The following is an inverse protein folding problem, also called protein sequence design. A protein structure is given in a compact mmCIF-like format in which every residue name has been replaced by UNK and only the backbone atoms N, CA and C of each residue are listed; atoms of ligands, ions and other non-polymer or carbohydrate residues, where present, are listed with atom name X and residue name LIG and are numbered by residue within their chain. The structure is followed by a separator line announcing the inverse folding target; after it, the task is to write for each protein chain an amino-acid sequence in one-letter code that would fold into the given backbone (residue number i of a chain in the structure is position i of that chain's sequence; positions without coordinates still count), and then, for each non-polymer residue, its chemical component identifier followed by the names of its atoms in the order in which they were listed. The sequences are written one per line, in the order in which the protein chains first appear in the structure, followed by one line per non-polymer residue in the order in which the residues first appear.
data_IF_380064295236
#
_entry.id   IF_380064295236
#
_cell.length_a   1.000
_cell.length_b   1.000
_cell.length_c   1.000
_cell.angle_alpha   90.00
_cell.angle_beta   90.00
_cell.angle_gamma   90.00
#
_symmetry.space_group_name_H-M   'P 1'
#
loop_
_entity.id
_entity.type
_entity.pdbx_description
1 polymer ?
#
# COMPACT_ATOMS: atom_id res chain seq x y z
N UNK A 1 -20.88 -5.96 -19.17
CA UNK A 1 -19.76 -4.71 -19.17
C UNK A 1 -19.05 -5.35 -18.94
N UNK A 2 -18.13 -5.51 -19.59
CA UNK A 2 -16.77 -6.25 -19.93
C UNK A 2 -15.22 -5.77 -19.77
N UNK A 3 -15.14 -4.70 -19.02
CA UNK A 3 -13.87 -3.66 -18.47
C UNK A 3 -13.44 -4.60 -17.14
N UNK A 4 -12.01 -4.73 -17.61
CA UNK A 4 -11.20 -5.03 -16.58
C UNK A 4 -10.79 -3.76 -15.38
N UNK A 5 -10.91 -3.91 -14.29
CA UNK A 5 -10.82 -3.36 -13.04
C UNK A 5 -9.82 -2.84 -12.74
N UNK A 6 -8.84 -2.04 -12.73
CA UNK A 6 -7.70 -1.48 -12.36
C UNK A 6 -7.51 -2.59 -11.12
N UNK A 7 -6.04 -2.97 -11.14
CA UNK A 7 -5.29 -3.71 -9.95
C UNK A 7 -4.87 -2.77 -8.76
N UNK A 8 -4.36 -1.29 -9.73
CA UNK A 8 -4.19 -0.98 -8.53
C UNK A 8 -4.38 0.94 -8.62
N UNK A 9 -3.61 1.51 -8.04
CA UNK A 9 -3.78 3.03 -8.06
C UNK A 9 -2.58 3.76 -7.85
N UNK A 10 -1.88 5.14 -8.39
CA UNK A 10 -0.76 5.85 -7.95
C UNK A 10 -0.99 7.31 -7.59
N UNK A 11 -0.87 7.63 -6.35
CA UNK A 11 -1.49 9.13 -6.10
C UNK A 11 -0.01 9.83 -6.16
N UNK A 12 0.13 10.77 -7.06
CA UNK A 12 1.03 11.65 -7.31
C UNK A 12 0.78 12.96 -6.81
N UNK A 13 1.41 14.01 -6.81
CA UNK A 13 1.61 15.27 -7.15
C UNK A 13 2.11 15.83 -5.80
N UNK A 14 2.49 17.93 -5.33
CA UNK A 14 3.23 18.03 -4.54
C UNK A 14 2.35 17.73 -2.91
N UNK A 15 3.66 17.95 -2.34
CA UNK A 15 3.08 18.02 -0.68
C UNK A 15 1.71 18.34 -0.63
N UNK A 16 1.39 17.96 0.55
CA UNK A 16 -0.01 19.26 1.16
C UNK A 16 -1.24 18.58 0.41
N UNK A 17 -1.32 17.62 -0.92
CA UNK A 17 -2.47 17.70 -2.06
C UNK A 17 -3.52 16.43 -0.71
N UNK A 18 -2.99 15.95 0.69
CA UNK A 18 -4.40 15.13 0.82
C UNK A 18 -3.70 13.50 0.78
N UNK A 19 -3.01 13.16 -0.47
CA UNK A 19 -3.05 11.82 -1.08
C UNK A 19 -2.70 10.97 0.35
N UNK A 20 -2.24 11.24 1.59
CA UNK A 20 -2.30 10.47 2.78
C UNK A 20 -3.59 10.29 3.45
N UNK A 21 -3.90 11.04 3.14
CA UNK A 21 -5.15 11.41 4.14
C UNK A 21 -6.43 11.06 3.45
N UNK A 22 -6.33 10.74 2.55
CA UNK A 22 -7.63 10.03 1.30
C UNK A 22 -7.71 8.53 1.54
N UNK A 23 -6.26 8.11 1.69
CA UNK A 23 -6.16 6.78 2.10
C UNK A 23 -6.21 6.15 3.40
N UNK A 24 -5.88 7.05 4.19
CA UNK A 24 -6.51 6.95 5.55
C UNK A 24 -8.46 6.70 6.04
N UNK A 25 -8.71 7.74 4.95
CA UNK A 25 -10.24 7.65 4.72
C UNK A 25 -10.80 6.43 4.70
N UNK A 26 -10.49 5.78 3.35
CA UNK A 26 -10.44 4.74 2.93
C UNK A 26 -10.09 3.41 3.92
N UNK A 27 -9.21 3.64 4.44
CA UNK A 27 -8.66 2.30 5.53
C UNK A 27 -9.90 2.52 6.93
N UNK A 28 -10.41 3.67 7.08
CA UNK A 28 -10.85 3.96 8.63
C UNK A 28 -12.67 2.73 7.97
N UNK A 29 -12.47 2.51 6.66
CA UNK A 29 -14.10 1.92 6.32
C UNK A 29 -14.06 0.88 6.80
N UNK A 30 -15.68 0.17 7.41
CA UNK A 30 -16.10 -1.25 8.02
C UNK A 30 -16.01 -2.17 6.86
N UNK A 31 -15.12 -2.93 6.97
CA UNK A 31 -14.65 -4.89 6.59
C UNK A 31 -13.97 -4.46 5.19
N UNK A 32 -12.95 -3.40 5.71
CA UNK A 32 -11.87 -2.84 4.30
C UNK A 32 -10.50 -3.47 5.19
N UNK A 33 -10.03 -4.59 4.97
CA UNK A 33 -8.62 -4.57 4.96
C UNK A 33 -7.41 -3.38 4.71
N UNK A 34 -6.96 -2.97 5.46
CA UNK A 34 -5.67 -1.98 5.04
C UNK A 34 -4.35 -2.37 5.74
N UNK A 35 -3.38 -2.06 4.91
CA UNK A 35 -2.13 -2.51 5.15
C UNK A 35 -1.32 -1.37 4.85
N UNK A 36 -0.59 -0.49 5.77
CA UNK A 36 -0.02 0.80 5.23
C UNK A 36 1.75 -0.19 5.68
N UNK A 37 2.51 0.47 4.56
CA UNK A 37 3.82 0.48 4.66
C UNK A 37 4.63 1.68 3.87
N UNK A 38 6.08 2.00 4.55
CA UNK A 38 6.82 2.90 4.14
C UNK A 38 7.65 2.12 3.22
N UNK A 39 7.99 2.82 2.09
CA UNK A 39 9.01 2.50 1.20
C UNK A 39 10.65 1.92 1.80
N UNK A 40 11.16 3.14 2.99
CA UNK A 40 11.90 2.71 3.79
C UNK A 40 11.73 1.28 4.60
N UNK A 41 10.82 0.98 5.05
CA UNK A 41 10.81 -0.60 5.43
C UNK A 41 11.59 -1.53 4.72
N UNK A 42 11.57 -1.42 3.75
CA UNK A 42 12.16 -2.36 2.21
C UNK A 42 13.94 -2.27 2.46
N UNK A 43 14.43 -1.59 3.04
CA UNK A 43 15.76 -1.07 3.00
C UNK A 43 16.46 -1.35 4.11
N UNK A 44 16.85 -2.81 4.12
CA UNK A 44 17.41 -3.23 4.75
C UNK A 44 19.14 -3.78 4.80
N UNK A 45 19.56 -3.70 6.32
CA UNK A 45 21.25 -4.25 5.54
C UNK A 45 21.56 -5.80 5.31
N UNK A 46 20.75 -6.20 5.96
CA UNK A 46 20.58 -8.05 5.39
C UNK A 46 19.89 -7.65 4.37
N UNK A 47 20.43 -8.91 2.77
CA UNK A 47 19.97 -8.70 1.39
C UNK A 47 18.46 -9.75 1.69
N UNK A 48 17.74 -9.56 1.57
CA UNK A 48 16.58 -10.83 1.27
C UNK A 48 15.29 -10.19 2.41
N UNK A 49 15.78 -9.96 3.63
CA UNK A 49 15.09 -9.75 4.76
C UNK A 49 13.76 -8.90 4.52
N UNK A 50 14.11 -7.84 3.41
CA UNK A 50 13.13 -6.84 3.04
C UNK A 50 11.74 -7.24 2.25
N UNK A 51 12.21 -8.37 1.03
CA UNK A 51 11.40 -9.47 0.38
C UNK A 51 10.78 -10.15 0.33
N UNK A 52 11.34 -10.84 1.48
CA UNK A 52 10.27 -12.02 2.22
C UNK A 52 9.28 -11.39 3.00
N UNK A 53 9.62 -10.01 3.44
CA UNK A 53 8.44 -9.56 4.51
C UNK A 53 7.36 -9.01 3.06
N UNK A 54 7.81 -8.30 2.19
CA UNK A 54 6.82 -8.04 1.10
C UNK A 54 6.22 -9.45 0.74
N UNK A 55 6.65 -10.45 0.50
CA UNK A 55 5.62 -11.59 0.32
C UNK A 55 4.66 -12.29 1.39
N UNK A 56 5.05 -12.15 2.59
CA UNK A 56 3.98 -12.28 3.89
C UNK A 56 3.33 -11.67 3.96
N UNK A 57 3.27 -10.07 3.81
CA UNK A 57 2.29 -9.23 3.70
C UNK A 57 0.81 -9.58 2.49
N UNK A 58 1.74 -9.89 0.93
CA UNK A 58 0.83 -9.94 0.12
C UNK A 58 0.40 -11.63 0.26
N UNK A 59 0.33 -12.50 1.00
CA UNK A 59 0.33 -13.93 1.53
C UNK A 59 -1.46 -12.98 2.33
N UNK A 60 -0.69 -12.52 3.45
CA UNK A 60 -2.52 -12.29 4.30
C UNK A 60 -2.91 -11.53 4.03
N UNK A 61 -2.62 -10.77 2.93
CA UNK A 61 -4.20 -9.74 2.21
C UNK A 61 -4.94 -10.49 1.19
#
# INVERSE_FOLDING_TARGET
MGIKTPDSVLLEGPPGCGKTLVTKAIAGQPGVPFYQMAGSEFVEVLAGVGSARIRDIFKRA
#
